data_IF_627494148584
#
_entry.id   IF_627494148584
#
_cell.length_a   1.000
_cell.length_b   1.000
_cell.length_c   1.000
_cell.angle_alpha   90.00
_cell.angle_beta   90.00
_cell.angle_gamma   90.00
#
_symmetry.space_group_name_H-M   'P 1'
#
loop_
_entity.id
_entity.type
_entity.pdbx_description
1 polymer ?
#
# COMPACT_ATOMS: atom_id res chain seq x y z
N UNK A 1 12.39 -2.99 14.41
CA UNK A 1 11.03 -2.35 14.20
C UNK A 1 10.44 -4.20 13.86
N UNK A 2 9.97 -5.09 13.99
CA UNK A 2 9.45 -6.50 13.44
C UNK A 2 8.77 -5.85 12.13
N UNK A 3 8.28 -6.83 11.22
CA UNK A 3 7.31 -7.25 10.52
C UNK A 3 5.63 -7.01 10.96
N UNK A 4 4.54 -6.77 10.51
CA UNK A 4 3.04 -6.50 10.81
C UNK A 4 2.59 -7.88 10.70
N UNK A 5 1.70 -7.78 10.74
CA UNK A 5 0.79 -9.25 10.87
C UNK A 5 0.38 -9.45 10.03
N UNK A 6 0.46 -10.79 9.14
CA UNK A 6 -0.49 -11.04 8.28
C UNK A 6 -1.83 -11.63 8.61
N UNK A 7 -2.57 -10.78 9.60
CA UNK A 7 -3.83 -10.99 10.10
C UNK A 7 -4.47 -9.57 10.88
N UNK A 8 -5.82 -9.36 10.63
CA UNK A 8 -6.38 -8.66 11.36
C UNK A 8 -7.20 -7.28 10.69
N UNK A 9 -7.99 -6.73 10.79
CA UNK A 9 -8.67 -5.91 10.13
C UNK A 9 -8.48 -5.04 9.24
N UNK A 10 -7.34 -4.45 9.09
CA UNK A 10 -6.73 -3.43 8.32
C UNK A 10 -5.78 -4.70 6.96
N UNK A 11 -4.99 -5.33 7.53
CA UNK A 11 -4.70 -6.58 6.63
C UNK A 11 -5.53 -6.86 5.87
N UNK A 12 -6.73 -7.49 6.23
CA UNK A 12 -7.91 -8.53 5.57
C UNK A 12 -8.26 -7.59 4.40
N UNK A 13 -8.66 -6.13 4.79
CA UNK A 13 -9.47 -5.07 4.16
C UNK A 13 -8.43 -4.80 3.37
N UNK A 14 -6.97 -4.55 3.08
CA UNK A 14 -5.84 -4.58 2.18
C UNK A 14 -5.85 -5.33 1.06
N UNK A 15 -5.99 -7.15 1.50
CA UNK A 15 -6.17 -8.11 0.39
C UNK A 15 -7.66 -8.10 -0.03
N UNK A 16 -8.81 -7.90 0.30
CA UNK A 16 -9.91 -7.72 -0.69
C UNK A 16 -9.69 -7.06 -1.32
N UNK A 17 -9.42 -5.49 -0.93
CA UNK A 17 -10.18 -4.68 -1.55
C UNK A 17 -9.00 -4.32 -3.04
N UNK A 18 -7.37 -4.88 -2.59
CA UNK A 18 -6.54 -5.06 -4.01
C UNK A 18 -7.28 -5.96 -4.64
N UNK A 19 -7.50 -7.08 -4.21
CA UNK A 19 -8.38 -8.03 -5.60
C UNK A 19 -9.42 -7.49 -6.32
N UNK A 20 -9.88 -6.67 -5.06
CA UNK A 20 -11.54 -6.36 -6.31
C UNK A 20 -11.08 -5.07 -6.76
N UNK A 21 -9.66 -4.26 -6.59
CA UNK A 21 -9.17 -3.14 -7.35
C UNK A 21 -8.74 -3.75 -8.61
N UNK A 22 -7.59 -4.68 -7.77
CA UNK A 22 -7.27 -5.15 -9.25
C UNK A 22 -6.77 -7.17 -8.97
N UNK A 23 -7.65 -7.60 -10.05
CA UNK A 23 -8.05 -9.10 -10.04
C UNK A 23 -7.16 -9.94 -9.97
N UNK A 24 -5.38 -9.80 -10.64
CA UNK A 24 -4.22 -10.08 -10.74
C UNK A 24 -3.28 -10.05 -10.48
N UNK A 25 -3.82 -9.19 -9.02
CA UNK A 25 -2.54 -8.92 -7.56
C UNK A 25 -2.99 -10.14 -6.96
N UNK A 26 -1.61 -10.18 -7.01
CA UNK A 26 -1.14 -11.52 -5.59
C UNK A 26 -0.52 -10.47 -4.43
N UNK A 27 -1.27 -10.50 -3.53
CA UNK A 27 -0.48 -9.67 -1.92
C UNK A 27 0.75 -10.85 -1.30
N UNK A 28 1.62 -10.41 -0.92
CA UNK A 28 2.50 -11.02 -0.63
C UNK A 28 3.13 -10.30 0.20
N UNK A 29 4.04 -10.81 0.94
CA UNK A 29 4.82 -10.02 2.07
C UNK A 29 6.27 -9.75 1.37
N UNK A 30 6.93 -8.17 1.55
CA UNK A 30 7.84 -7.82 0.78
C UNK A 30 9.05 -6.61 1.87
N UNK A 31 9.86 -7.48 2.14
CA UNK A 31 11.18 -6.61 2.76
C UNK A 31 11.26 -5.02 2.14
N UNK A 32 11.14 -4.19 2.83
CA UNK A 32 11.44 -3.02 2.20
C UNK A 32 12.71 -2.80 2.77
N UNK A 33 14.14 -2.93 2.09
CA UNK A 33 15.16 -2.39 2.29
C UNK A 33 15.21 -0.38 2.43
N UNK A 34 14.42 0.25 3.31
CA UNK A 34 14.48 1.66 2.78
C UNK A 34 14.04 1.79 4.65
N UNK A 35 14.47 3.31 4.94
CA UNK A 35 13.90 3.77 6.41
C UNK A 35 12.19 4.29 6.10
N UNK A 36 11.89 3.72 6.88
CA UNK A 36 10.50 3.90 7.27
C UNK A 36 9.49 4.78 8.36
N UNK A 37 8.74 5.40 8.37
CA UNK A 37 8.19 5.87 9.56
C UNK A 37 7.36 4.76 10.64
N UNK A 38 7.40 3.83 9.55
CA UNK A 38 6.38 2.59 10.20
C UNK A 38 7.48 2.00 11.70
N UNK A 39 8.72 2.70 11.61
CA UNK A 39 9.49 1.34 12.78
C UNK A 39 8.85 2.76 14.13
N UNK A 40 8.43 3.59 13.97
CA UNK A 40 8.20 4.05 15.74
C UNK A 40 6.82 3.62 15.88
N UNK A 41 5.76 3.32 14.32
CA UNK A 41 4.52 2.90 15.06
C UNK A 41 4.66 1.44 15.48
N UNK A 42 5.14 0.71 14.76
CA UNK A 42 5.43 -0.86 15.43
C UNK A 42 5.93 -1.17 16.35
N UNK A 43 7.03 -0.16 16.60
CA UNK A 43 7.63 -0.32 18.24
C UNK A 43 6.61 0.15 19.13
N UNK A 44 5.24 0.61 18.87
CA UNK A 44 4.67 0.77 20.01
C UNK A 44 3.01 -0.42 19.86
N UNK A 45 3.54 -1.06 19.12
CA UNK A 45 2.24 -2.28 18.30
C UNK A 45 1.14 -1.50 17.67
N UNK A 46 1.56 -0.32 16.84
CA UNK A 46 0.41 -0.59 15.82
C UNK A 46 1.18 -1.03 14.48
N UNK A 47 0.24 -1.67 13.95
CA UNK A 47 0.27 -2.48 12.58
C UNK A 47 0.49 -1.45 11.79
N UNK A 48 1.58 -1.33 10.71
CA UNK A 48 1.61 -0.02 9.31
C UNK A 48 1.94 -1.07 8.17
N UNK A 49 1.30 -0.65 6.97
CA UNK A 49 1.80 -1.56 5.88
C UNK A 49 2.02 -0.62 4.92
N UNK A 50 3.48 -0.82 4.29
CA UNK A 50 4.19 -0.16 3.31
C UNK A 50 3.87 -0.84 1.87
N UNK A 51 2.68 0.23 1.14
CA UNK A 51 2.10 -0.04 0.20
C UNK A 51 2.39 0.46 -1.14
N UNK A 52 3.00 0.40 -2.61
CA UNK A 52 2.67 1.45 -3.49
C UNK A 52 1.19 1.45 -4.20
N UNK A 53 0.57 2.79 -3.89
CA UNK A 53 -0.95 2.73 -3.94
C UNK A 53 -1.67 2.78 -5.11
N UNK A 54 -0.87 2.04 -6.14
CA UNK A 54 -1.37 2.30 -7.49
C UNK A 54 -0.15 1.23 -8.32
N UNK A 55 -1.00 1.08 -9.87
CA UNK A 55 0.56 0.24 -10.69
C UNK A 55 0.92 1.33 -11.00
N UNK A 56 2.67 1.26 -11.27
CA UNK A 56 3.65 1.97 -11.73
C UNK A 56 4.35 1.10 -12.61
N UNK A 57 4.82 1.72 -14.10
CA UNK A 57 5.60 1.18 -14.81
C UNK A 57 7.19 1.10 -14.26
N UNK A 58 8.43 0.18 -14.17
CA UNK A 58 9.73 0.13 -13.65
C UNK A 58 10.14 1.41 -14.03
N UNK A 59 10.06 2.34 -15.67
CA UNK A 59 10.45 3.29 -15.89
C UNK A 59 10.33 4.52 -15.39
N UNK A 60 9.13 4.55 -14.76
CA UNK A 60 8.50 5.77 -13.87
C UNK A 60 8.47 5.05 -12.05
N UNK A 61 8.74 4.41 -11.95
CA UNK A 61 9.32 4.58 -10.52
C UNK A 61 10.91 4.59 -10.64
N UNK A 62 11.96 4.91 -11.47
CA UNK A 62 12.95 4.98 -11.36
C UNK A 62 13.01 6.50 -11.53
N UNK A 63 11.87 7.31 -11.80
CA UNK A 63 12.21 8.51 -11.33
C UNK A 63 11.59 8.86 -9.96
N UNK A 64 11.36 7.94 -9.19
CA UNK A 64 10.89 8.42 -7.60
C UNK A 64 12.07 9.30 -6.96
N UNK A 65 11.56 10.51 -6.65
CA UNK A 65 12.40 11.51 -6.30
C UNK A 65 13.86 12.04 -6.89
N UNK A 66 13.65 11.89 -8.38
CA UNK A 66 14.50 12.12 -9.43
C UNK A 66 13.61 13.45 -10.47
N UNK A 67 14.41 13.94 -11.43
CA UNK A 67 14.00 14.68 -12.31
C UNK A 67 12.44 14.27 -13.38
N UNK A 68 11.14 15.18 -13.36
CA UNK A 68 10.18 14.85 -14.08
C UNK A 68 9.72 13.18 -13.40
N UNK A 69 9.94 13.55 -12.03
CA UNK A 69 8.78 12.73 -11.46
C UNK A 69 7.23 12.19 -11.75
N UNK A 70 6.64 11.46 -12.10
CA UNK A 70 5.19 11.20 -12.95
C UNK A 70 4.78 10.09 -12.35
N UNK A 71 3.24 9.87 -12.59
CA UNK A 71 2.46 8.82 -12.49
C UNK A 71 1.34 9.17 -13.81
N UNK A 72 0.56 7.95 -14.16
CA UNK A 72 -0.48 8.28 -14.98
C UNK A 72 -1.65 8.73 -14.17
N UNK A 73 -2.16 9.41 -14.90
CA UNK A 73 -4.24 9.55 -14.01
C UNK A 73 -4.55 8.37 -13.53
N UNK A 74 -4.94 7.52 -14.68
CA UNK A 74 -5.40 6.57 -14.61
C UNK A 74 -5.01 5.47 -13.44
N UNK A 75 -3.82 5.62 -13.20
CA UNK A 75 -3.04 5.10 -12.28
C UNK A 75 -3.16 5.44 -10.62
N UNK A 76 -3.47 6.29 -10.55
CA UNK A 76 -3.98 7.64 -9.10
C UNK A 76 -5.45 7.65 -9.14
N UNK A 77 -6.39 7.09 -10.37
CA UNK A 77 -7.85 7.11 -9.75
C UNK A 77 -7.52 5.74 -9.54
N UNK A 78 -7.19 4.53 -10.15
CA UNK A 78 -7.56 3.13 -9.40
C UNK A 78 -6.91 3.27 -7.79
N UNK A 79 -5.86 3.63 -7.81
CA UNK A 79 -5.26 3.90 -6.82
C UNK A 79 -5.85 4.36 -5.54
N UNK A 80 -6.51 5.62 -5.89
CA UNK A 80 -7.89 6.39 -4.72
C UNK A 80 -8.92 5.22 -4.20
N UNK A 81 -9.24 4.50 -5.50
CA UNK A 81 -10.12 3.35 -4.60
C UNK A 81 -9.79 2.38 -4.07
N UNK A 82 -8.64 2.04 -4.61
CA UNK A 82 -7.89 0.75 -3.47
C UNK A 82 -8.29 1.36 -2.00
N UNK A 83 -7.37 2.82 -1.81
CA UNK A 83 -7.12 2.67 -0.33
C UNK A 83 -8.54 3.44 0.38
N UNK A 84 -9.10 4.18 -0.30
CA UNK A 84 -10.53 4.82 0.46
C UNK A 84 -11.03 3.50 0.57
N UNK A 85 -11.51 2.20 -0.08
CA UNK A 85 -12.37 1.56 0.04
C UNK A 85 -12.09 0.15 1.36
N UNK A 86 -10.50 0.52 1.65
CA UNK A 86 -9.30 0.20 2.42
C UNK A 86 -10.24 0.86 3.84
N UNK A 87 -10.32 2.15 3.73
CA UNK A 87 -10.27 3.19 4.85
C UNK A 87 -11.43 2.98 5.17
N UNK A 88 -13.00 3.05 4.53
CA UNK A 88 -14.39 2.72 4.33
C UNK A 88 -14.87 1.37 5.10
N UNK A 89 -14.02 0.50 4.44
CA UNK A 89 -13.93 -0.89 5.48
C UNK A 89 -13.64 -1.14 6.86
N UNK A 90 -12.62 -0.34 6.89
CA UNK A 90 -12.29 -0.50 8.01
C UNK A 90 -12.79 0.55 9.35
N UNK A 91 -13.04 1.85 8.91
CA UNK A 91 -13.00 3.00 10.12
C UNK A 91 -14.61 3.17 9.59
N UNK A 92 -15.68 2.98 8.53
CA UNK A 92 -17.05 3.54 8.68
C UNK A 92 -17.71 2.28 9.84
N UNK A 93 -16.69 2.05 10.29
CA UNK A 93 -18.00 1.14 11.63
C UNK A 93 -18.14 1.68 12.80
#
# INVERSE_FOLDING_TARGET
AGESPKSGALYEALVRQAKLTYPEAKVTPYLFQAGTDAAAWRSRGVPVYGIYPYPISAQDLERMHGNDERVPVASLESGLKLITNTLLEVAAK
#
